data_IF_968938292140
#
_entry.id   IF_968938292140
#
_cell.length_a   1.000
_cell.length_b   1.000
_cell.length_c   1.000
_cell.angle_alpha   90.00
_cell.angle_beta   90.00
_cell.angle_gamma   90.00
#
_symmetry.space_group_name_H-M   'P 1'
#
loop_
_entity.id
_entity.type
_entity.pdbx_description
1 polymer ?
#
# COMPACT_ATOMS: atom_id res chain seq x y z
N UNK A 1 -21.38 -13.61 24.50
CA UNK A 1 -22.07 -12.94 25.77
C UNK A 1 -23.78 -12.66 25.33
N UNK A 2 -24.16 -13.27 26.60
CA UNK A 2 -25.98 -13.72 26.37
C UNK A 2 -26.58 -12.36 26.10
N UNK A 3 -27.22 -12.16 25.27
CA UNK A 3 -28.06 -10.84 25.07
C UNK A 3 -29.66 -11.59 25.00
N UNK A 4 -30.16 -10.67 26.42
CA UNK A 4 -31.58 -11.13 27.28
C UNK A 4 -32.19 -9.95 26.41
N UNK A 5 -33.34 -10.29 25.93
CA UNK A 5 -34.63 -9.26 25.47
C UNK A 5 -36.01 -9.02 26.43
N UNK A 6 -35.87 -7.91 27.65
CA UNK A 6 -36.81 -8.19 28.72
C UNK A 6 -38.21 -7.48 27.10
N UNK A 7 -38.97 -8.42 26.95
CA UNK A 7 -40.54 -7.87 26.31
C UNK A 7 -41.69 -7.59 26.84
N UNK A 8 -42.32 -6.69 27.23
CA UNK A 8 -43.85 -6.48 27.79
C UNK A 8 -44.68 -7.91 27.15
N UNK A 9 -45.05 -8.90 27.42
CA UNK A 9 -46.22 -9.54 27.14
C UNK A 9 -47.43 -8.28 27.43
N UNK A 10 -47.90 -8.24 26.40
CA UNK A 10 -49.61 -7.31 26.46
C UNK A 10 -50.90 -7.83 27.07
N UNK A 11 -50.70 -9.03 27.35
CA UNK A 11 -51.35 -10.36 27.60
C UNK A 11 -51.39 -10.64 29.12
N UNK A 12 -50.72 -10.71 29.44
CA UNK A 12 -50.42 -10.65 30.96
C UNK A 12 -50.11 -9.36 31.67
N UNK A 13 -49.29 -8.90 31.16
CA UNK A 13 -49.04 -7.75 31.82
C UNK A 13 -47.40 -7.80 32.06
N UNK A 14 -47.12 -9.17 31.85
CA UNK A 14 -45.50 -8.92 32.83
C UNK A 14 -44.50 -8.88 31.83
N UNK A 15 -42.88 -8.89 32.37
CA UNK A 15 -41.81 -8.42 31.23
C UNK A 15 -41.36 -9.90 31.56
N UNK A 16 -41.47 -10.53 30.49
CA UNK A 16 -40.96 -11.96 29.84
C UNK A 16 -39.26 -11.50 29.39
N UNK A 17 -38.20 -12.36 30.04
CA UNK A 17 -36.77 -12.29 29.84
C UNK A 17 -36.67 -13.45 28.65
N UNK A 18 -36.55 -13.60 27.57
CA UNK A 18 -36.09 -13.96 26.39
C UNK A 18 -34.46 -14.01 26.03
N UNK A 19 -33.68 -14.92 26.12
CA UNK A 19 -32.64 -14.98 25.20
C UNK A 19 -32.60 -14.93 24.23
N UNK A 20 -31.52 -14.17 23.35
CA UNK A 20 -31.33 -13.79 21.84
C UNK A 20 -29.74 -14.59 21.45
N UNK A 21 -29.92 -15.62 22.47
CA UNK A 21 -28.11 -16.28 22.87
C UNK A 21 -27.31 -15.60 22.79
N UNK A 22 -26.01 -16.44 22.34
CA UNK A 22 -24.75 -15.66 22.60
C UNK A 22 -24.30 -15.20 20.93
N UNK A 23 -24.54 -13.68 21.34
CA UNK A 23 -23.71 -12.71 19.95
C UNK A 23 -22.31 -12.86 20.46
N UNK A 24 -21.62 -12.64 19.29
CA UNK A 24 -20.28 -12.78 19.51
C UNK A 24 -18.92 -11.93 18.29
N UNK A 25 -18.90 -11.20 19.27
CA UNK A 25 -17.66 -10.29 18.31
C UNK A 25 -16.82 -11.32 16.60
N UNK A 26 -16.57 -10.57 15.75
CA UNK A 26 -16.48 -11.13 14.66
C UNK A 26 -14.53 -11.46 15.21
N UNK A 27 -14.14 -10.71 16.66
CA UNK A 27 -12.90 -11.01 16.82
C UNK A 27 -12.68 -12.71 17.62
N UNK A 28 -14.11 -12.70 18.50
CA UNK A 28 -14.62 -13.90 18.60
C UNK A 28 -14.87 -14.76 17.82
N UNK A 29 -15.49 -14.92 17.06
CA UNK A 29 -15.73 -15.78 15.87
C UNK A 29 -14.46 -16.32 14.84
N UNK A 30 -13.59 -15.14 15.50
CA UNK A 30 -12.17 -15.60 14.49
C UNK A 30 -11.36 -16.80 15.80
N UNK A 31 -11.00 -16.54 16.71
CA UNK A 31 -11.18 -17.46 18.11
C UNK A 31 -11.88 -18.63 17.68
N UNK A 32 -13.11 -18.69 17.49
CA UNK A 32 -13.75 -20.02 17.71
C UNK A 32 -13.37 -20.68 16.40
N UNK A 33 -12.53 -20.29 15.24
CA UNK A 33 -12.18 -20.23 14.40
C UNK A 33 -10.96 -21.01 14.38
N UNK A 34 -10.31 -20.70 15.25
CA UNK A 34 -8.54 -20.84 15.49
C UNK A 34 -7.96 -20.00 14.31
N UNK A 35 -8.83 -18.98 13.46
CA UNK A 35 -8.12 -18.44 13.31
C UNK A 35 -7.75 -16.56 13.54
N UNK A 36 -6.71 -15.54 12.64
CA UNK A 36 -6.28 -14.69 12.93
C UNK A 36 -7.10 -13.74 12.33
N UNK A 37 -7.08 -12.59 13.46
CA UNK A 37 -7.96 -11.45 13.85
C UNK A 37 -8.10 -11.07 12.17
N UNK A 38 -6.98 -10.81 11.37
CA UNK A 38 -6.77 -10.22 9.91
C UNK A 38 -7.57 -11.71 8.83
N UNK A 39 -7.08 -12.52 9.11
CA UNK A 39 -7.82 -13.58 8.17
C UNK A 39 -9.57 -14.32 8.20
N UNK A 40 -9.84 -14.15 9.47
CA UNK A 40 -11.16 -13.99 9.68
C UNK A 40 -11.93 -13.24 9.02
N UNK A 41 -11.70 -11.65 9.05
CA UNK A 41 -11.89 -10.53 8.28
C UNK A 41 -12.16 -10.83 6.80
N UNK A 42 -10.60 -11.18 6.36
CA UNK A 42 -10.46 -12.04 4.40
C UNK A 42 -11.53 -12.63 4.89
N UNK A 43 -11.42 -13.68 5.27
CA UNK A 43 -12.82 -14.87 5.27
C UNK A 43 -14.08 -14.38 4.49
N UNK A 44 -14.65 -13.28 6.13
CA UNK A 44 -16.10 -13.00 5.92
C UNK A 44 -16.08 -12.08 4.98
N UNK A 45 -15.18 -11.55 3.93
CA UNK A 45 -15.30 -10.10 3.17
C UNK A 45 -15.39 -11.46 1.58
N UNK A 46 -14.55 -12.79 1.97
CA UNK A 46 -15.35 -13.66 -0.01
C UNK A 46 -16.66 -14.06 0.45
N UNK A 47 -17.02 -13.92 1.36
CA UNK A 47 -18.27 -14.74 1.49
C UNK A 47 -19.35 -13.41 1.61
N UNK A 48 -18.92 -12.13 1.46
CA UNK A 48 -19.68 -10.87 1.55
C UNK A 48 -20.52 -10.32 2.54
N UNK A 49 -19.95 -10.94 3.58
CA UNK A 49 -20.35 -10.60 4.77
C UNK A 49 -20.33 -10.00 5.61
N UNK A 50 -18.95 -9.22 4.98
CA UNK A 50 -18.16 -7.84 5.56
C UNK A 50 -18.24 -6.99 4.38
N UNK A 51 -17.99 -6.17 4.43
CA UNK A 51 -17.21 -5.01 3.62
C UNK A 51 -16.95 -3.92 4.44
N UNK A 52 -15.81 -2.88 3.42
CA UNK A 52 -15.02 -2.03 3.42
C UNK A 52 -15.71 -0.61 3.09
N UNK A 53 -15.98 0.00 3.95
CA UNK A 53 -17.22 1.46 3.49
C UNK A 53 -15.94 2.60 3.66
N UNK A 54 -16.12 3.17 2.13
CA UNK A 54 -15.16 4.19 1.66
C UNK A 54 -14.01 3.89 1.20
N UNK A 55 -13.00 4.71 0.52
CA UNK A 55 -11.64 4.85 0.26
C UNK A 55 -11.03 5.00 1.11
N UNK A 56 -11.03 5.15 1.90
CA UNK A 56 -10.10 5.87 3.34
C UNK A 56 -9.02 5.41 3.90
N UNK A 57 -7.79 5.28 4.15
CA UNK A 57 -6.69 4.39 4.31
C UNK A 57 -7.30 3.99 6.29
N UNK A 58 -8.34 4.32 6.64
CA UNK A 58 -8.89 3.78 8.36
C UNK A 58 -10.08 3.33 7.73
N UNK A 59 -10.45 2.78 6.66
CA UNK A 59 -11.86 2.59 6.87
C UNK A 59 -11.87 0.97 7.44
N UNK A 60 -12.59 1.19 8.53
CA UNK A 60 -12.86 -0.01 8.70
C UNK A 60 -14.31 -1.06 9.08
N UNK A 61 -14.15 -2.53 8.61
CA UNK A 61 -14.72 -3.20 8.68
C UNK A 61 -16.01 -3.48 8.98
N UNK A 62 -17.12 -3.65 7.96
CA UNK A 62 -18.44 -3.02 8.96
C UNK A 62 -19.23 -4.65 8.03
N UNK A 63 -20.35 -5.10 9.07
CA UNK A 63 -21.22 -6.12 8.43
C UNK A 63 -21.86 -5.45 7.27
N UNK A 64 -22.18 -6.33 6.02
CA UNK A 64 -22.78 -5.97 5.17
C UNK A 64 -24.48 -5.77 5.02
N UNK A 65 -25.32 -4.73 4.94
CA UNK A 65 -26.02 -4.37 4.75
C UNK A 65 -27.77 -5.60 4.72
N UNK A 66 -27.42 -6.50 4.22
CA UNK A 66 -27.91 -7.42 3.99
C UNK A 66 -28.00 -8.71 5.36
N UNK A 67 -26.58 -8.26 5.67
CA UNK A 67 -26.44 -9.18 6.97
C UNK A 67 -27.49 -8.85 7.84
N UNK A 68 -27.24 -7.24 8.41
CA UNK A 68 -27.97 -6.75 9.24
C UNK A 68 -29.69 -6.66 9.38
N UNK A 69 -29.75 -6.68 7.90
CA UNK A 69 -31.52 -6.84 7.49
C UNK A 69 -32.18 -8.52 7.74
N UNK A 70 -31.31 -9.39 7.47
CA UNK A 70 -31.57 -10.64 7.86
C UNK A 70 -31.51 -10.73 9.38
N UNK A 71 -30.64 -10.13 10.21
CA UNK A 71 -30.78 -10.53 11.76
C UNK A 71 -29.28 -10.70 11.70
N UNK A 72 -28.56 -11.30 11.03
CA UNK A 72 -27.29 -12.02 11.15
C UNK A 72 -26.29 -11.31 12.13
N UNK A 73 -26.44 -10.40 11.81
CA UNK A 73 -25.04 -9.79 12.87
C UNK A 73 -25.96 -8.02 13.01
N UNK A 74 -25.25 -7.31 13.86
CA UNK A 74 -25.82 -6.13 14.73
C UNK A 74 -24.43 -5.28 14.96
N UNK A 75 -24.29 -3.66 13.93
CA UNK A 75 -23.50 -3.08 14.21
C UNK A 75 -23.67 -2.17 15.73
N UNK A 76 -22.57 -2.10 16.62
CA UNK A 76 -23.14 -1.32 18.02
C UNK A 76 -22.18 -0.12 17.59
N UNK A 77 -22.70 0.74 17.84
CA UNK A 77 -22.18 2.17 17.86
C UNK A 77 -21.05 2.52 19.14
N UNK A 78 -20.28 3.23 18.91
CA UNK A 78 -19.36 3.75 20.17
C UNK A 78 -19.58 4.47 21.31
N UNK A 79 -19.81 4.37 22.30
CA UNK A 79 -19.75 5.10 22.95
C UNK A 79 -18.82 6.18 23.81
N UNK A 80 -18.71 6.91 23.05
CA UNK A 80 -17.72 8.55 23.39
C UNK A 80 -17.41 8.46 25.03
N UNK A 81 -18.22 8.55 25.92
CA UNK A 81 -18.18 8.94 27.44
C UNK A 81 -17.88 7.67 27.62
N UNK A 82 -17.46 6.25 27.10
CA UNK A 82 -17.15 5.64 27.69
C UNK A 82 -16.26 4.67 27.51
N UNK A 83 -15.15 5.76 26.53
CA UNK A 83 -14.26 5.60 25.65
C UNK A 83 -14.44 3.85 24.52
N UNK A 84 -15.85 3.96 24.33
CA UNK A 84 -15.97 2.65 23.96
C UNK A 84 -16.18 2.52 22.44
N UNK A 85 -15.09 2.24 21.48
CA UNK A 85 -15.09 1.87 20.31
C UNK A 85 -16.36 1.25 19.58
N UNK A 86 -16.55 1.62 18.32
CA UNK A 86 -17.51 0.58 17.68
C UNK A 86 -17.00 -0.44 16.90
N UNK A 87 -18.22 -1.44 17.03
CA UNK A 87 -17.77 -3.01 16.52
C UNK A 87 -19.24 -3.42 16.17
N UNK A 88 -18.88 -4.87 15.77
CA UNK A 88 -19.56 -5.62 15.25
C UNK A 88 -20.28 -6.87 15.76
N UNK A 89 -20.69 -7.31 15.86
CA UNK A 89 -21.23 -8.59 16.50
C UNK A 89 -22.33 -9.93 15.64
N UNK A 90 -21.83 -10.78 15.73
CA UNK A 90 -22.89 -12.03 15.23
C UNK A 90 -23.65 -12.35 16.15
N UNK A 91 -24.68 -12.78 15.09
CA UNK A 91 -26.18 -13.75 16.22
C UNK A 91 -25.76 -14.98 16.09
N UNK A 92 -26.51 -15.96 16.90
CA UNK A 92 -25.94 -17.47 16.86
C UNK A 92 -26.39 -17.39 15.47
N UNK A 93 -27.61 -17.22 14.76
CA UNK A 93 -27.73 -17.38 13.32
C UNK A 93 -27.21 -17.06 12.15
N UNK A 94 -26.56 -16.11 12.17
CA UNK A 94 -25.22 -16.09 11.63
C UNK A 94 -24.30 -16.79 11.59
N UNK A 95 -23.89 -16.83 12.92
CA UNK A 95 -22.67 -17.83 13.28
C UNK A 95 -23.10 -19.30 12.25
N UNK A 96 -24.14 -19.83 12.38
CA UNK A 96 -24.81 -20.62 12.16
C UNK A 96 -24.30 -20.91 10.29
N UNK A 97 -24.84 -19.67 9.75
CA UNK A 97 -24.72 -19.24 8.34
C UNK A 97 -23.58 -19.43 8.16
N UNK A 98 -22.49 -18.51 8.50
CA UNK A 98 -20.98 -18.44 8.29
C UNK A 98 -20.44 -20.24 8.50
N UNK A 99 -20.73 -20.86 9.33
CA UNK A 99 -20.05 -22.08 9.88
C UNK A 99 -20.73 -23.16 8.30
N UNK A 100 -21.97 -23.31 7.65
CA UNK A 100 -21.87 -23.85 6.50
C UNK A 100 -21.40 -23.15 5.60
N UNK A 101 -20.82 -21.87 5.10
CA UNK A 101 -19.87 -21.56 4.15
C UNK A 101 -18.55 -21.85 4.34
N UNK A 102 -18.12 -21.79 5.48
CA UNK A 102 -16.58 -21.71 6.15
C UNK A 102 -15.62 -22.10 5.27
N UNK A 103 -15.94 -23.49 5.14
CA UNK A 103 -14.91 -24.42 3.98
C UNK A 103 -14.41 -23.87 3.18
N UNK A 104 -15.77 -23.72 2.42
CA UNK A 104 -15.79 -23.22 0.61
C UNK A 104 -15.04 -21.95 0.19
N UNK A 105 -15.31 -20.57 1.56
CA UNK A 105 -14.46 -19.97 1.61
C UNK A 105 -13.28 -19.74 1.21
N UNK A 106 -12.78 -20.47 2.23
CA UNK A 106 -11.40 -20.94 2.88
C UNK A 106 -10.88 -21.30 1.41
N UNK A 107 -11.32 -22.41 0.81
CA UNK A 107 -11.05 -23.12 -0.32
C UNK A 107 -10.63 -22.20 -1.52
N UNK A 108 -12.17 -21.17 -1.97
CA UNK A 108 -12.29 -20.45 -2.55
C UNK A 108 -10.91 -19.62 -2.53
N UNK A 109 -10.42 -18.66 -1.25
CA UNK A 109 -9.14 -18.19 -1.04
C UNK A 109 -8.12 -18.76 -1.00
N UNK A 110 -7.75 -19.51 -0.80
CA UNK A 110 -7.21 -20.90 -1.18
C UNK A 110 -6.72 -20.77 -2.98
N UNK A 111 -7.38 -21.15 -3.53
CA UNK A 111 -7.67 -21.07 -5.30
C UNK A 111 -7.21 -19.87 -5.77
N UNK A 112 -7.92 -18.44 -5.29
CA UNK A 112 -7.25 -16.94 -5.66
C UNK A 112 -5.71 -16.81 -5.29
N UNK A 113 -5.51 -17.80 -3.60
CA UNK A 113 -3.90 -17.91 -3.54
C UNK A 113 -3.47 -18.19 -4.35
N UNK A 114 -3.67 -19.53 -5.10
CA UNK A 114 -2.82 -20.42 -5.67
C UNK A 114 -2.43 -19.86 -7.26
N UNK A 115 -2.68 -18.93 -7.58
CA UNK A 115 -2.25 -17.77 -8.56
C UNK A 115 -0.81 -18.02 -8.09
N UNK A 116 0.24 -18.98 -8.72
CA UNK A 116 1.55 -19.40 -7.72
C UNK A 116 2.75 -17.81 -7.66
N UNK A 117 2.57 -17.19 -8.44
CA UNK A 117 3.16 -16.08 -8.65
C UNK A 117 2.68 -15.21 -7.11
N UNK A 118 1.10 -14.81 -7.10
CA UNK A 118 0.84 -14.03 -5.92
C UNK A 118 1.50 -14.32 -4.61
N UNK A 119 1.00 -16.38 -4.52
CA UNK A 119 1.30 -16.80 -3.42
C UNK A 119 2.92 -17.26 -2.79
N UNK A 120 3.60 -16.78 -4.14
CA UNK A 120 5.26 -17.03 -3.94
C UNK A 120 5.88 -15.75 -3.42
N UNK A 121 5.24 -14.54 -4.51
CA UNK A 121 5.30 -13.22 -3.51
C UNK A 121 5.13 -13.23 -1.79
N UNK A 122 4.08 -13.50 -1.88
CA UNK A 122 3.81 -12.97 -0.25
C UNK A 122 4.32 -14.06 0.78
N UNK A 123 4.67 -15.41 0.17
CA UNK A 123 5.98 -16.09 1.13
C UNK A 123 7.15 -15.44 0.97
N UNK A 124 7.82 -15.03 0.27
CA UNK A 124 8.94 -14.26 0.25
C UNK A 124 9.15 -13.07 0.51
N UNK A 125 8.35 -12.12 0.69
CA UNK A 125 7.81 -10.86 1.64
C UNK A 125 7.93 -11.19 3.12
N UNK A 126 7.35 -12.40 3.40
CA UNK A 126 7.25 -12.57 4.71
C UNK A 126 8.20 -12.95 4.98
N UNK A 127 8.94 -14.25 4.27
CA UNK A 127 10.69 -14.66 4.73
C UNK A 127 11.61 -13.70 4.53
N UNK A 128 11.35 -12.53 4.04
CA UNK A 128 12.24 -11.17 3.88
C UNK A 128 11.62 -10.50 5.37
N UNK A 129 10.80 -10.15 5.93
CA UNK A 129 9.99 -9.67 6.86
C UNK A 129 11.10 -10.45 8.29
N UNK A 130 10.65 -12.07 8.21
CA UNK A 130 11.08 -12.54 9.35
C UNK A 130 12.72 -12.32 9.26
N UNK A 131 13.48 -12.18 7.87
CA UNK A 131 15.46 -12.61 8.58
C UNK A 131 15.56 -10.73 8.65
N UNK A 132 14.81 -9.79 8.78
CA UNK A 132 15.03 -8.19 8.89
C UNK A 132 14.83 -8.39 10.22
N UNK A 133 14.24 -8.90 11.08
CA UNK A 133 14.10 -8.61 12.61
C UNK A 133 13.05 -7.48 13.04
N UNK A 134 13.46 -6.81 13.96
CA UNK A 134 12.82 -5.81 15.45
C UNK A 134 12.38 -4.77 14.30
N UNK A 135 12.05 -4.36 13.28
CA UNK A 135 11.94 -3.10 11.96
C UNK A 135 11.34 -3.85 11.42
N UNK A 136 9.84 -4.49 11.19
CA UNK A 136 9.17 -4.87 10.70
C UNK A 136 8.40 -3.43 9.32
N UNK A 137 8.89 -4.00 8.06
CA UNK A 137 8.17 -3.15 7.27
C UNK A 137 6.87 -2.38 7.30
N UNK A 138 7.39 -1.12 6.87
CA UNK A 138 5.50 -0.71 6.31
C UNK A 138 4.87 -0.73 5.40
N UNK A 139 3.98 -0.58 5.31
CA UNK A 139 3.05 -1.18 3.99
C UNK A 139 3.80 -0.31 2.83
N UNK A 140 4.44 1.15 2.52
CA UNK A 140 4.96 1.65 1.99
C UNK A 140 6.30 1.05 1.91
N UNK A 141 7.34 0.59 2.23
CA UNK A 141 8.53 -0.18 2.04
C UNK A 141 7.79 -1.71 1.59
N UNK A 142 6.71 -2.31 1.97
CA UNK A 142 6.39 -3.55 1.46
C UNK A 142 5.75 -3.68 0.05
N UNK A 143 4.98 -2.59 -0.55
CA UNK A 143 4.98 -2.15 -1.65
C UNK A 143 5.89 -1.57 -2.53
N UNK A 144 7.03 -1.45 -2.03
CA UNK A 144 8.75 -0.73 -2.71
C UNK A 144 8.95 -2.67 -3.20
N UNK A 145 9.05 -3.11 -1.94
CA UNK A 145 10.01 -4.31 -2.08
C UNK A 145 9.35 -5.50 -3.01
N UNK A 146 8.08 -5.67 -3.07
CA UNK A 146 7.36 -6.32 -3.97
C UNK A 146 7.28 -5.78 -5.31
N UNK A 147 6.93 -4.49 -5.56
CA UNK A 147 7.72 -4.13 -7.30
C UNK A 147 9.20 -4.63 -7.56
N UNK A 148 9.81 -4.28 -6.97
CA UNK A 148 11.39 -4.64 -7.23
C UNK A 148 11.85 -6.02 -7.25
N UNK A 149 11.24 -7.00 -6.71
CA UNK A 149 11.06 -8.46 -6.76
C UNK A 149 9.95 -9.24 -7.75
N UNK A 150 9.03 -8.65 -7.82
CA UNK A 150 7.98 -8.91 -8.51
C UNK A 150 7.14 -8.20 -9.63
N UNK A 151 8.04 -7.73 -10.36
CA UNK A 151 7.29 -6.56 -11.17
C UNK A 151 6.48 -6.97 -12.23
N UNK A 152 5.92 -8.08 -12.52
CA UNK A 152 4.93 -8.57 -13.10
C UNK A 152 3.17 -8.27 -12.32
N UNK A 153 3.87 -7.97 -11.03
CA UNK A 153 2.31 -7.92 -10.64
C UNK A 153 1.65 -6.87 -10.45
N UNK A 154 0.72 -6.79 -11.06
CA UNK A 154 -0.45 -5.95 -10.75
C UNK A 154 -0.93 -5.04 -9.39
N UNK A 155 -1.23 -3.88 -9.59
CA UNK A 155 -1.49 -3.23 -8.44
C UNK A 155 -2.74 -3.76 -7.65
N UNK A 156 -3.55 -4.75 -8.28
CA UNK A 156 -4.54 -5.16 -7.90
C UNK A 156 -3.95 -6.06 -6.63
N UNK A 157 -3.23 -7.27 -7.38
CA UNK A 157 -2.43 -8.45 -6.15
C UNK A 157 -1.55 -7.87 -5.70
N UNK A 158 -0.53 -6.84 -5.63
CA UNK A 158 -0.25 -6.66 -4.34
C UNK A 158 -1.12 -5.99 -3.23
N UNK A 159 -1.94 -5.38 -3.87
CA UNK A 159 -3.25 -5.08 -2.87
C UNK A 159 -3.64 -6.16 -1.82
N UNK A 160 -3.45 -7.53 -2.57
CA UNK A 160 -4.77 -8.77 -2.25
C UNK A 160 -3.45 -9.28 -1.32
N UNK A 161 -1.98 -8.94 -1.62
CA UNK A 161 -0.77 -9.81 -1.08
C UNK A 161 -0.73 -8.94 0.56
N UNK A 162 -0.93 -7.83 0.38
CA UNK A 162 -0.84 -6.42 1.96
C UNK A 162 -2.14 -6.51 2.45
N UNK A 163 -3.18 -7.16 1.96
CA UNK A 163 -4.33 -6.86 2.42
C UNK A 163 -4.80 -5.06 2.46
N UNK A 164 -4.62 -4.50 1.46
CA UNK A 164 -5.01 -3.06 0.98
C UNK A 164 -5.08 -2.77 -0.34
N UNK A 165 -5.96 -1.74 -0.46
CA UNK A 165 -6.92 -1.43 -1.56
C UNK A 165 -5.83 -0.97 -2.90
N UNK A 166 -6.26 -1.43 -3.61
CA UNK A 166 -5.42 -1.39 -5.09
C UNK A 166 -5.21 0.39 -5.35
N UNK A 167 -6.07 1.95 -4.75
CA UNK A 167 -5.53 2.74 -4.67
C UNK A 167 -4.13 3.17 -3.57
N UNK A 168 -4.08 2.88 -2.06
CA UNK A 168 -3.08 3.02 -1.23
C UNK A 168 -1.75 2.50 -2.48
N UNK A 169 -1.79 1.36 -2.81
CA UNK A 169 -0.88 0.60 -3.72
C UNK A 169 -0.54 1.38 -4.50
N UNK A 170 -1.32 2.21 -5.70
CA UNK A 170 -0.73 3.51 -6.68
C UNK A 170 -0.12 4.04 -6.56
N UNK A 171 -0.96 5.10 -4.78
CA UNK A 171 -0.26 6.01 -4.55
C UNK A 171 1.15 5.43 -3.85
N UNK A 172 1.32 4.61 -3.31
CA UNK A 172 2.65 4.43 -3.01
C UNK A 172 3.90 4.46 -3.49
N UNK A 173 3.67 4.00 -5.07
CA UNK A 173 4.20 3.27 -5.90
C UNK A 173 4.40 5.23 -6.60
N UNK A 174 3.34 5.69 -6.90
CA UNK A 174 3.37 7.09 -7.18
C UNK A 174 4.81 8.02 -6.94
N UNK A 175 4.32 8.06 -5.74
CA UNK A 175 5.21 8.65 -4.47
C UNK A 175 6.65 8.04 -4.55
N UNK A 176 7.09 6.82 -4.81
CA UNK A 176 8.08 6.22 -5.03
C UNK A 176 9.03 6.59 -6.63
N UNK A 177 8.31 6.36 -7.67
CA UNK A 177 8.12 7.16 -8.24
C UNK A 177 8.83 8.79 -8.60
N UNK A 178 7.96 9.42 -7.82
CA UNK A 178 8.62 11.22 -7.89
C UNK A 178 9.99 10.85 -6.75
N UNK A 179 10.45 10.33 -5.75
CA UNK A 179 11.29 9.77 -5.01
C UNK A 179 12.59 9.91 -5.65
N UNK A 180 12.44 8.26 -6.55
CA UNK A 180 13.68 8.14 -7.56
C UNK A 180 13.95 8.93 -8.49
N UNK A 181 12.87 10.00 -9.11
CA UNK A 181 13.20 10.76 -10.13
C UNK A 181 13.87 11.95 -9.09
N UNK A 182 13.49 12.63 -8.17
CA UNK A 182 14.05 13.39 -7.24
C UNK A 182 15.58 12.93 -6.52
N UNK A 183 15.58 12.05 -6.51
CA UNK A 183 16.87 11.31 -6.47
C UNK A 183 17.66 11.30 -7.47
N UNK A 184 17.48 10.68 -8.60
CA UNK A 184 18.42 11.03 -9.96
C UNK A 184 18.40 12.16 -10.31
N UNK A 185 17.41 12.84 -9.96
CA UNK A 185 17.85 14.83 -10.36
C UNK A 185 19.06 15.48 -9.68
N UNK A 186 18.86 14.55 -8.17
CA UNK A 186 20.17 15.34 -7.34
C UNK A 186 21.47 15.17 -7.65
N UNK A 187 21.63 13.66 -7.95
CA UNK A 187 22.80 13.30 -8.40
C UNK A 187 22.98 13.75 -9.59
N UNK A 188 22.52 13.73 -10.57
CA UNK A 188 22.88 13.84 -12.22
C UNK A 188 23.77 15.63 -11.78
N UNK A 189 22.28 16.35 -10.71
CA UNK A 189 23.31 18.08 -10.21
C UNK A 189 24.52 17.71 -9.31
N UNK A 190 24.52 16.79 -8.76
CA UNK A 190 26.27 16.32 -8.11
C UNK A 190 26.97 16.61 -8.79
N UNK A 191 26.57 15.62 -10.32
CA UNK A 191 27.77 15.11 -11.40
C UNK A 191 27.83 16.56 -11.72
N UNK A 192 27.47 17.22 -11.88
CA UNK A 192 27.99 18.85 -13.21
C UNK A 192 28.02 19.25 -12.03
N UNK A 193 28.16 19.62 -10.94
CA UNK A 193 28.54 20.36 -9.68
C UNK A 193 30.43 20.03 -9.93
N UNK A 194 30.39 18.89 -9.66
CA UNK A 194 31.81 18.07 -9.34
C UNK A 194 32.40 18.34 -10.70
N UNK A 195 31.60 18.12 -11.81
CA UNK A 195 32.60 18.48 -13.21
C UNK A 195 32.95 19.78 -13.45
N UNK A 196 32.09 20.74 -13.08
CA UNK A 196 32.15 22.12 -13.00
C UNK A 196 32.98 22.40 -11.76
N UNK A 197 33.49 21.76 -11.18
CA UNK A 197 34.82 22.33 -10.32
C UNK A 197 35.93 21.59 -10.71
N UNK A 198 36.12 20.19 -11.26
CA UNK A 198 36.92 20.08 -11.93
C UNK A 198 37.26 20.61 -13.12
N UNK A 199 36.95 21.30 -14.17
CA UNK A 199 36.66 22.20 -14.97
C UNK A 199 37.78 23.55 -14.73
N UNK A 200 36.67 23.83 -13.25
CA UNK A 200 37.21 25.29 -12.96
C UNK A 200 38.91 24.98 -12.70
N UNK A 201 39.43 24.33 -11.87
CA UNK A 201 40.22 23.81 -11.39
C UNK A 201 41.62 24.19 -12.86
N UNK A 202 40.96 23.08 -13.91
CA UNK A 202 42.08 22.74 -15.28
C UNK A 202 42.33 24.77 -15.74
N UNK A 203 41.22 25.15 -15.73
CA UNK A 203 41.50 26.58 -16.00
C UNK A 203 42.29 27.31 -15.11
N UNK A 204 42.40 27.44 -14.07
CA UNK A 204 42.79 27.92 -13.18
C UNK A 204 44.73 27.73 -12.98
N UNK A 205 44.61 26.45 -13.57
CA UNK A 205 46.03 25.65 -14.18
C UNK A 205 46.73 26.64 -15.34
N UNK A 206 45.95 27.48 -16.37
CA UNK A 206 46.50 27.81 -17.23
C UNK A 206 46.13 29.46 -17.14
N UNK A 207 47.07 29.80 -15.78
CA UNK A 207 47.31 31.16 -16.01
C UNK A 207 48.11 31.67 -17.20
N UNK A 208 47.82 33.11 -17.83
CA UNK A 208 48.88 33.59 -19.40
C UNK A 208 49.98 33.33 -19.22
N UNK A 209 50.83 33.03 -19.88
CA UNK A 209 52.34 33.54 -20.16
C UNK A 209 52.36 34.55 -21.17
N UNK A 210 53.17 35.43 -20.08
CA UNK A 210 52.62 36.87 -20.52
C UNK A 210 54.63 36.69 -20.85
N UNK A 211 55.41 37.60 -21.56
CA UNK A 211 56.32 38.51 -22.18
C UNK A 211 57.72 37.52 -21.87
N UNK A 212 58.06 37.38 -23.31
CA UNK A 212 59.43 37.93 -23.20
C UNK A 212 59.28 38.50 -24.30
N UNK A 213 59.41 39.89 -24.54
CA UNK A 213 59.91 41.11 -25.80
C UNK A 213 61.51 40.72 -25.73
N UNK A 214 61.73 40.10 -26.79
CA UNK A 214 63.05 41.11 -27.08
C UNK A 214 63.41 40.84 -28.76
N UNK A 215 63.64 41.84 -29.90
CA UNK A 215 64.29 42.33 -30.92
C UNK A 215 64.48 41.49 -32.40
N UNK A 216 63.79 42.01 -33.15
CA UNK A 216 64.89 42.00 -34.07
C UNK A 216 64.57 41.42 -35.36
N UNK A 217 64.06 41.65 -36.62
CA UNK A 217 64.00 41.00 -38.07
C UNK A 217 62.80 41.37 -38.97
N UNK A 218 63.12 42.75 -39.64
CA UNK A 218 62.77 42.77 -40.83
C UNK A 218 62.05 41.56 -41.80
N UNK A 219 61.25 41.97 -42.86
CA UNK A 219 60.51 42.38 -44.05
C UNK A 219 59.71 41.27 -44.36
N UNK A 220 58.20 42.08 -44.88
CA UNK A 220 57.67 41.59 -46.07
C UNK A 220 56.82 40.60 -46.19
N UNK A 221 55.82 40.12 -46.31
CA UNK A 221 54.86 40.59 -47.72
C UNK A 221 53.70 40.49 -47.65
N UNK A 222 52.85 41.41 -47.81
CA UNK A 222 51.17 41.46 -47.93
C UNK A 222 50.69 40.00 -49.12
N UNK A 223 49.59 40.14 -48.21
CA UNK A 223 48.40 39.26 -49.18
C UNK A 223 47.27 39.21 -48.64
N UNK A 224 46.10 39.65 -48.50
CA UNK A 224 44.65 39.93 -48.24
C UNK A 224 44.18 38.78 -49.23
N UNK A 225 43.62 37.61 -48.23
CA UNK A 225 42.10 36.89 -49.50
C UNK A 225 41.34 36.72 -48.68
N UNK A 226 40.10 37.52 -48.62
CA UNK A 226 39.12 37.36 -47.98
C UNK A 226 38.03 37.21 -49.10
N UNK A 227 37.59 35.75 -48.89
CA UNK A 227 36.32 35.14 -49.70
C UNK A 227 35.45 34.34 -48.38
N UNK A 228 34.31 35.08 -48.50
CA UNK A 228 32.89 33.89 -48.11
C UNK A 228 32.76 33.33 -48.93
N UNK A 229 31.92 32.12 -48.89
CA UNK A 229 31.07 31.48 -49.29
C UNK A 229 29.77 30.46 -48.94
N UNK A 230 29.00 30.94 -49.02
CA UNK A 230 27.59 30.33 -48.73
C UNK A 230 27.41 29.81 -49.56
N UNK A 231 26.43 28.35 -49.55
CA UNK A 231 25.97 27.35 -50.04
C UNK A 231 25.45 26.58 -49.72
N UNK A 232 24.31 26.07 -49.04
CA UNK A 232 23.32 24.92 -49.05
C UNK A 232 22.47 25.12 -50.69
N UNK A 233 21.85 24.89 -51.22
CA UNK A 233 20.96 22.62 -50.90
C UNK A 233 21.06 21.83 -51.90
N UNK A 234 20.32 21.13 -51.88
CA UNK A 234 19.16 20.68 -51.26
C UNK A 234 18.68 19.04 -51.26
#
# INVERSE_FOLDING_TARGET
MEYIEQVLDRSTGDMITRSKGDWITITELGALHHVGQRTVRTILRKMDFLYVPGCRPHSRHRLAEWVVARGYGKHIPGNPARHQRPFDVVSPDGQAWIKERWSNAVEALAADAATGTIKQAGEALQAFKDVRGRHGLTVQESVSWLCDHFPDLSHTEVGRILDVTQQIVTRYINTRYINTRAQQADAARWRRDKLLDDTTKVRLSMAPYEDVIASGGTRYITEAHNTSENVLPA
#
